data_IF_739933994640
#
_entry.id   IF_739933994640
#
_cell.length_a   1.000
_cell.length_b   1.000
_cell.length_c   1.000
_cell.angle_alpha   90.00
_cell.angle_beta   90.00
_cell.angle_gamma   90.00
#
_symmetry.space_group_name_H-M   'P 1'
#
loop_
_entity.id
_entity.type
_entity.pdbx_description
1 polymer ?
#
# COMPACT_ATOMS: atom_id res chain seq x y z
N UNK A 1 -16.30 15.51 8.39
CA UNK A 1 -15.81 17.47 8.59
C UNK A 1 -16.19 17.58 7.32
N UNK A 2 -17.25 18.58 7.67
CA UNK A 2 -17.83 19.70 6.67
C UNK A 2 -17.06 20.38 6.15
N UNK A 3 -15.30 20.61 6.69
CA UNK A 3 -14.57 21.33 5.89
C UNK A 3 -13.95 21.53 4.51
N UNK A 4 -14.07 22.83 4.21
CA UNK A 4 -13.73 22.43 2.45
C UNK A 4 -13.43 23.89 2.20
N UNK A 5 -12.83 24.52 2.71
CA UNK A 5 -12.57 26.28 2.61
C UNK A 5 -11.06 25.90 1.44
N UNK A 6 -10.95 26.89 1.01
CA UNK A 6 -9.46 27.19 -0.23
C UNK A 6 -8.41 27.38 0.83
N UNK A 7 -7.51 26.86 1.29
CA UNK A 7 -6.23 26.87 2.07
C UNK A 7 -4.81 27.04 0.92
N UNK A 8 -5.25 27.03 -0.27
CA UNK A 8 -4.09 26.49 -0.93
C UNK A 8 -3.08 27.56 -1.14
N UNK A 9 -2.88 28.97 -0.41
CA UNK A 9 -2.69 30.08 0.11
C UNK A 9 -1.48 29.61 1.30
N UNK A 10 -1.55 28.91 1.61
CA UNK A 10 -0.85 28.77 3.42
C UNK A 10 0.91 28.48 2.79
N UNK A 11 1.50 29.20 3.51
CA UNK A 11 2.66 29.06 3.59
C UNK A 11 2.97 27.73 4.48
N UNK A 12 3.70 26.64 3.92
CA UNK A 12 3.83 25.10 4.78
C UNK A 12 5.56 24.50 4.75
N UNK A 13 6.08 26.00 4.41
CA UNK A 13 7.33 25.43 4.54
C UNK A 13 8.26 25.17 5.44
N UNK A 14 7.16 25.50 6.71
CA UNK A 14 8.01 25.51 7.99
C UNK A 14 7.25 24.15 8.91
N UNK A 15 6.07 23.57 7.90
CA UNK A 15 5.60 22.03 8.37
C UNK A 15 6.51 20.83 8.44
N UNK A 16 6.93 20.50 9.97
CA UNK A 16 6.80 19.14 9.70
C UNK A 16 6.29 17.67 9.65
N UNK A 17 4.95 17.98 10.41
CA UNK A 17 4.12 16.91 10.26
C UNK A 17 2.96 17.60 9.95
N UNK A 18 2.38 16.67 8.86
CA UNK A 18 0.77 16.65 8.51
C UNK A 18 0.06 15.35 8.84
N UNK A 19 0.51 14.74 9.86
CA UNK A 19 -0.25 13.61 10.63
C UNK A 19 -1.82 13.92 10.42
N UNK A 20 -2.87 13.00 10.77
CA UNK A 20 -4.02 13.33 10.51
C UNK A 20 -4.67 14.51 10.12
N UNK A 21 -3.81 15.34 9.29
CA UNK A 21 -4.48 16.75 8.92
C UNK A 21 -6.34 16.78 8.67
N UNK A 22 -6.11 16.54 7.50
CA UNK A 22 -7.52 15.87 7.41
C UNK A 22 -8.46 14.81 7.30
N UNK A 23 -7.75 14.23 8.35
CA UNK A 23 -9.13 12.90 9.15
C UNK A 23 -10.32 12.94 9.08
N UNK A 24 -11.15 12.15 8.13
CA UNK A 24 -12.02 12.19 8.76
C UNK A 24 -13.31 13.50 7.66
N UNK A 25 -12.38 14.71 6.86
CA UNK A 25 -12.37 15.73 6.09
C UNK A 25 -13.16 15.50 5.09
N UNK A 26 -14.35 14.31 5.05
CA UNK A 26 -15.01 14.16 4.15
C UNK A 26 -15.43 14.93 2.82
N UNK A 27 -15.80 16.10 2.97
CA UNK A 27 -16.12 17.08 2.13
C UNK A 27 -14.41 17.66 1.27
N UNK A 28 -13.81 17.55 1.56
CA UNK A 28 -12.45 18.51 1.36
C UNK A 28 -12.31 17.97 0.36
N UNK A 29 -11.70 18.87 -0.96
CA UNK A 29 -11.05 18.48 -1.93
C UNK A 29 -10.76 20.12 -2.54
N UNK A 30 -10.05 20.64 -1.59
CA UNK A 30 -9.42 21.87 -2.26
C UNK A 30 -7.91 21.82 -2.47
N UNK A 31 -7.36 22.65 -3.60
CA UNK A 31 -6.21 22.63 -4.52
C UNK A 31 -5.09 22.93 -3.06
N UNK A 32 -4.21 21.99 -3.33
CA UNK A 32 -3.11 22.37 -2.22
C UNK A 32 -2.01 21.70 -2.95
N UNK A 33 -1.94 21.69 -3.96
CA UNK A 33 -0.91 21.10 -4.78
C UNK A 33 0.51 21.93 -4.99
N UNK A 34 0.51 23.60 -4.64
CA UNK A 34 1.15 24.15 -4.20
C UNK A 34 1.95 24.63 -3.13
N UNK A 35 1.67 23.43 -2.10
CA UNK A 35 2.09 23.30 -0.73
C UNK A 35 3.52 23.15 -0.60
N UNK A 36 4.40 23.86 0.18
CA UNK A 36 5.97 22.64 0.19
C UNK A 36 5.42 21.53 1.63
N UNK A 37 5.86 20.60 0.73
CA UNK A 37 6.42 19.50 2.18
C UNK A 37 7.39 19.12 2.34
N UNK A 38 8.32 19.94 1.93
CA UNK A 38 9.77 18.94 1.84
C UNK A 38 10.81 18.68 3.33
N UNK A 39 9.84 19.46 3.83
CA UNK A 39 10.25 19.30 5.25
C UNK A 39 9.36 18.30 6.23
N UNK A 40 7.94 18.13 5.59
CA UNK A 40 7.08 16.68 5.99
C UNK A 40 7.72 15.42 6.59
N UNK A 41 8.51 14.94 7.71
CA UNK A 41 8.61 13.66 7.74
C UNK A 41 7.41 12.66 8.18
N UNK A 42 6.25 12.78 8.67
CA UNK A 42 5.44 11.98 8.57
C UNK A 42 3.75 12.86 7.93
N UNK A 43 3.32 11.73 7.24
CA UNK A 43 2.06 12.19 6.55
C UNK A 43 0.73 10.81 6.74
N UNK A 44 1.12 10.35 7.86
CA UNK A 44 0.20 9.26 8.71
C UNK A 44 -1.18 10.02 8.67
N UNK A 45 -2.02 9.13 8.44
CA UNK A 45 -3.56 9.57 8.14
C UNK A 45 -4.04 10.49 7.57
N UNK A 46 -3.24 11.47 6.82
CA UNK A 46 -3.43 12.60 6.20
C UNK A 46 -4.65 12.82 5.84
N UNK A 47 -5.02 12.00 4.87
CA UNK A 47 -6.67 12.03 4.07
C UNK A 47 -7.56 10.65 4.67
N UNK A 48 -6.73 9.80 5.82
CA UNK A 48 -7.90 9.17 6.32
C UNK A 48 -9.52 9.41 6.26
N UNK A 49 -10.37 8.74 5.66
CA UNK A 49 -11.66 9.28 5.61
C UNK A 49 -12.16 10.39 4.64
N UNK A 50 -11.13 10.96 4.07
CA UNK A 50 -11.38 12.05 3.28
C UNK A 50 -12.07 11.73 2.31
N UNK A 51 -12.67 11.11 1.77
CA UNK A 51 -13.45 10.31 0.94
C UNK A 51 -13.73 11.11 -0.39
N UNK A 52 -13.68 12.65 -0.01
CA UNK A 52 -14.02 13.26 -1.59
C UNK A 52 -12.59 13.56 -1.97
N UNK A 53 -11.27 13.87 -1.03
CA UNK A 53 -10.05 14.00 -1.84
C UNK A 53 -9.67 13.21 -3.32
N UNK A 54 -9.53 14.50 -4.25
CA UNK A 54 -8.61 13.73 -5.46
C UNK A 54 -8.63 14.68 -5.87
N UNK A 55 -7.78 15.84 -5.36
CA UNK A 55 -6.46 17.08 -6.31
C UNK A 55 -5.40 16.50 -6.46
N UNK A 56 -4.56 17.23 -7.30
CA UNK A 56 -3.16 16.80 -8.06
C UNK A 56 -2.25 17.31 -6.77
N UNK A 57 -1.78 16.31 -6.27
CA UNK A 57 -0.14 16.43 -5.45
C UNK A 57 1.04 15.99 -5.98
N UNK A 58 1.02 15.47 -6.91
CA UNK A 58 2.03 14.68 -7.69
C UNK A 58 3.56 15.74 -7.83
N UNK A 59 3.24 17.05 -7.52
CA UNK A 59 4.58 18.11 -7.30
C UNK A 59 5.06 17.90 -6.05
N UNK A 60 4.34 17.10 -4.83
CA UNK A 60 5.11 17.16 -3.54
C UNK A 60 6.22 16.78 -3.40
N UNK A 61 6.88 17.09 -2.84
CA UNK A 61 8.31 16.91 -2.38
C UNK A 61 8.47 15.80 -1.26
N UNK A 62 7.87 14.64 -1.13
CA UNK A 62 8.13 13.46 -0.07
C UNK A 62 9.72 12.84 0.64
N UNK A 63 10.43 13.31 0.21
CA UNK A 63 11.72 13.02 -0.16
C UNK A 63 12.40 12.80 1.15
N UNK A 64 11.62 13.60 2.24
CA UNK A 64 11.46 13.49 3.71
C UNK A 64 11.02 12.76 4.46
N UNK A 65 9.72 12.24 3.81
CA UNK A 65 8.72 11.53 4.41
C UNK A 65 9.36 9.86 4.59
N UNK A 66 9.02 9.69 6.22
CA UNK A 66 9.56 8.49 6.86
C UNK A 66 8.06 7.36 7.06
N UNK A 67 6.84 7.86 6.62
CA UNK A 67 5.17 7.31 7.56
C UNK A 67 4.36 7.74 6.49
N UNK A 68 3.86 6.91 5.99
CA UNK A 68 2.36 6.79 4.96
C UNK A 68 1.68 6.26 5.28
N UNK A 69 1.84 5.36 6.54
CA UNK A 69 0.37 4.70 7.32
C UNK A 69 -1.09 5.47 7.26
N UNK A 70 -1.70 4.89 6.09
CA UNK A 70 -2.72 5.34 6.02
C UNK A 70 -3.04 6.40 5.32
N UNK A 71 -2.45 6.61 4.60
CA UNK A 71 -2.28 8.31 3.84
C UNK A 71 -3.93 8.82 3.28
N UNK A 72 -4.20 7.36 2.35
CA UNK A 72 -5.10 7.56 1.32
C UNK A 72 -5.95 6.62 1.61
N UNK A 73 -5.85 5.88 2.85
CA UNK A 73 -7.17 5.08 3.54
C UNK A 73 -8.85 5.85 3.02
N UNK A 74 -9.54 4.87 2.87
CA UNK A 74 -11.15 5.51 2.07
C UNK A 74 -11.28 6.66 1.92
N UNK A 75 -9.92 6.87 0.82
CA UNK A 75 -10.35 8.15 -0.23
C UNK A 75 -10.71 7.39 -1.65
N UNK A 76 -11.28 8.68 -2.87
CA UNK A 76 -11.65 8.20 -4.20
C UNK A 76 -9.84 8.63 -5.01
N UNK A 77 -8.98 8.89 -4.19
CA UNK A 77 -7.39 9.55 -4.74
C UNK A 77 -7.11 8.46 -5.54
N UNK A 78 -6.81 9.26 -6.99
CA UNK A 78 -6.25 8.49 -7.71
C UNK A 78 -4.97 9.37 -9.05
N UNK A 79 -4.75 10.03 -8.23
CA UNK A 79 -3.52 11.45 -9.35
C UNK A 79 -2.51 10.71 -9.09
N UNK A 80 -1.63 11.13 -10.00
CA UNK A 80 -0.94 10.69 -10.45
C UNK A 80 0.32 11.25 -8.91
N UNK A 81 1.15 9.94 -8.96
CA UNK A 81 1.97 10.07 -7.74
C UNK A 81 3.45 9.69 -8.01
N UNK A 82 3.71 8.78 -9.63
CA UNK A 82 4.46 7.93 -10.22
C UNK A 82 5.88 8.62 -9.52
N UNK A 83 6.07 10.55 -9.77
CA UNK A 83 7.10 10.73 -9.56
C UNK A 83 7.97 10.99 -7.95
N UNK A 84 6.60 10.56 -6.87
CA UNK A 84 7.32 10.90 -5.79
C UNK A 84 8.82 9.55 -5.30
N UNK A 85 9.52 10.44 -4.75
CA UNK A 85 10.55 10.03 -3.86
C UNK A 85 10.60 9.29 -2.89
N UNK A 86 9.65 8.19 -2.50
CA UNK A 86 9.78 7.50 -1.29
C UNK A 86 10.94 6.59 -0.80
N UNK A 87 11.66 6.65 -1.00
CA UNK A 87 13.14 6.24 -0.77
C UNK A 87 13.27 5.83 0.88
N UNK A 88 13.02 7.14 1.31
CA UNK A 88 13.41 6.99 2.93
C UNK A 88 11.50 6.12 3.64
N UNK A 89 10.88 5.87 3.08
CA UNK A 89 9.34 5.49 3.70
C UNK A 89 10.01 4.06 4.19
N UNK A 90 9.63 4.26 5.40
CA UNK A 90 9.45 2.96 6.35
C UNK A 90 7.96 2.02 6.25
N UNK A 91 7.19 2.69 6.77
CA UNK A 91 5.39 2.22 6.87
C UNK A 91 4.96 2.68 5.62
N UNK A 92 4.27 1.50 5.02
CA UNK A 92 3.57 1.66 3.85
C UNK A 92 2.15 1.23 4.19
N UNK A 93 2.04 0.89 5.83
CA UNK A 93 0.87 0.03 6.09
C UNK A 93 -0.47 0.73 5.78
N UNK A 94 -1.56 0.21 5.41
CA UNK A 94 -2.61 0.68 4.65
C UNK A 94 -2.86 1.73 3.86
N UNK A 95 -1.86 1.87 3.34
CA UNK A 95 -1.61 3.90 2.43
C UNK A 95 -3.00 3.58 1.60
N UNK A 96 -3.18 2.85 0.84
CA UNK A 96 -4.44 2.41 -0.09
C UNK A 96 -5.49 1.86 0.11
N UNK A 97 -5.57 1.54 1.65
CA UNK A 97 -6.51 0.85 1.68
C UNK A 97 -8.24 1.39 1.98
N UNK A 98 -8.85 0.07 0.80
CA UNK A 98 -10.29 0.60 0.59
C UNK A 98 -10.28 1.64 -0.38
N UNK A 99 -9.41 2.10 -1.09
CA UNK A 99 -9.36 3.13 -2.05
C UNK A 99 -9.89 2.28 -3.65
N UNK A 100 -10.78 2.24 -3.75
CA UNK A 100 -11.49 1.26 -4.79
C UNK A 100 -11.25 1.80 -6.27
N UNK A 101 -10.77 3.69 -6.08
CA UNK A 101 -10.29 3.92 -7.45
C UNK A 101 -8.72 4.08 -8.31
N UNK A 102 -7.93 3.82 -6.94
CA UNK A 102 -6.27 4.44 -7.38
C UNK A 102 -5.92 2.99 -7.75
N UNK A 103 -5.63 3.56 -9.25
CA UNK A 103 -4.47 2.54 -9.88
C UNK A 103 -3.39 3.19 -11.08
N UNK A 104 -2.85 4.55 -10.40
CA UNK A 104 -1.88 4.93 -11.29
C UNK A 104 -0.51 4.42 -10.68
N UNK A 105 0.38 4.47 -12.16
CA UNK A 105 1.43 3.95 -12.15
C UNK A 105 2.67 4.63 -10.98
N UNK A 106 3.06 3.66 -10.00
CA UNK A 106 4.01 3.66 -9.36
C UNK A 106 5.00 2.92 -8.70
N UNK A 107 5.52 2.29 -10.06
CA UNK A 107 6.22 1.30 -10.31
C UNK A 107 7.81 1.98 -10.28
N UNK A 108 7.86 2.78 -10.47
CA UNK A 108 9.13 3.80 -10.07
C UNK A 108 9.49 4.22 -8.69
N UNK A 109 8.89 3.76 -7.46
CA UNK A 109 9.10 3.69 -6.28
C UNK A 109 10.27 3.24 -6.18
N UNK A 110 11.43 3.27 -5.09
CA UNK A 110 12.33 3.26 -4.97
C UNK A 110 11.72 2.31 -3.14
N UNK A 111 11.59 1.08 -2.66
CA UNK A 111 10.53 0.85 -2.08
C UNK A 111 12.06 -0.01 -0.52
N UNK A 112 12.92 0.07 -0.56
CA UNK A 112 14.34 0.03 -0.67
C UNK A 112 14.44 -0.54 1.17
N UNK A 113 13.04 0.77 1.41
CA UNK A 113 13.64 0.89 3.07
C UNK A 113 12.23 0.47 4.13
N UNK A 114 11.34 0.43 2.95
CA UNK A 114 10.07 -0.23 3.49
C UNK A 114 10.37 -1.71 4.32
N UNK A 115 9.41 -1.50 5.66
CA UNK A 115 9.60 -2.90 6.39
C UNK A 115 7.90 -3.85 7.00
N UNK A 116 7.00 -2.39 6.31
CA UNK A 116 5.74 -2.83 6.97
C UNK A 116 4.84 -2.38 5.52
N UNK A 117 4.11 -3.23 4.75
CA UNK A 117 3.42 -3.48 3.82
C UNK A 117 1.82 -3.53 4.32
N UNK A 118 1.60 -4.02 5.81
CA UNK A 118 0.16 -4.50 6.08
C UNK A 118 -0.95 -3.87 5.53
N UNK A 119 -1.67 -3.96 4.38
CA UNK A 119 -2.83 -4.13 4.28
C UNK A 119 -2.55 -2.92 3.15
N UNK A 120 -1.52 -2.58 2.38
CA UNK A 120 -1.15 -1.50 1.55
C UNK A 120 -2.70 -1.73 0.65
N UNK A 121 -3.06 -2.47 -0.29
CA UNK A 121 -3.39 -2.51 -1.01
C UNK A 121 -4.91 -2.89 -1.00
N UNK A 122 -5.47 -3.28 0.53
CA UNK A 122 -6.46 -3.49 1.15
C UNK A 122 -7.76 -3.50 0.67
N UNK A 123 -8.36 -3.90 0.16
CA UNK A 123 -10.13 -3.47 -0.98
C UNK A 123 -9.55 -2.28 -1.92
N UNK A 124 -8.16 -2.28 -2.73
CA UNK A 124 -7.95 -1.58 -3.62
C UNK A 124 -8.84 -2.06 -4.92
N UNK A 125 -9.86 -2.32 -5.64
CA UNK A 125 -10.91 -3.22 -6.43
C UNK A 125 -10.11 -3.20 -7.41
N UNK A 126 -9.34 -1.67 -8.12
CA UNK A 126 -9.06 -1.28 -9.37
C UNK A 126 -7.55 -1.71 -9.37
N UNK A 127 -6.91 -1.33 -8.89
CA UNK A 127 -5.73 -1.42 -8.73
C UNK A 127 -4.59 -3.05 -9.45
N UNK A 128 -3.89 -2.55 -10.53
CA UNK A 128 -3.36 -3.62 -11.17
C UNK A 128 -2.26 -2.87 -11.90
N UNK A 129 -1.57 -2.05 -11.19
CA UNK A 129 -0.05 -1.71 -11.62
C UNK A 129 0.68 -2.69 -11.41
N UNK A 130 1.70 -2.64 -12.41
CA UNK A 130 3.19 -3.57 -12.61
C UNK A 130 4.19 -2.66 -11.24
N UNK A 131 4.37 -3.50 -10.13
CA UNK A 131 4.87 -3.43 -9.09
C UNK A 131 6.34 -4.31 -8.56
N UNK A 132 6.60 -5.37 -9.91
CA UNK A 132 7.64 -6.07 -9.91
C UNK A 132 8.91 -5.32 -9.45
N UNK A 133 9.08 -4.09 -9.83
CA UNK A 133 10.53 -3.21 -9.82
C UNK A 133 10.63 -2.92 -7.97
N UNK A 134 9.50 -3.38 -7.10
CA UNK A 134 9.38 -3.03 -5.54
C UNK A 134 10.78 -3.62 -5.25
N UNK A 135 11.91 -3.40 -4.50
CA UNK A 135 12.56 -3.95 -3.73
C UNK A 135 11.70 -4.30 -2.45
N UNK A 136 11.47 -5.89 -2.00
CA UNK A 136 10.74 -5.96 -0.77
C UNK A 136 11.96 -6.83 0.58
N UNK A 137 13.16 -6.57 0.26
CA UNK A 137 14.31 -7.38 0.68
C UNK A 137 13.87 -6.92 2.24
N UNK A 138 13.54 -5.77 2.51
CA UNK A 138 13.45 -5.35 3.65
C UNK A 138 12.18 -5.90 4.51
N UNK A 139 10.92 -5.90 3.91
CA UNK A 139 9.82 -6.12 4.29
C UNK A 139 9.92 -7.75 5.26
N UNK A 140 9.08 -6.99 6.26
CA UNK A 140 8.96 -8.16 7.65
C UNK A 140 7.15 -8.56 7.38
N UNK A 141 6.69 -7.58 7.14
CA UNK A 141 4.87 -7.94 7.50
C UNK A 141 4.28 -7.69 5.79
N UNK A 142 3.90 -8.24 5.64
CA UNK A 142 2.66 -8.60 4.34
C UNK A 142 1.46 -8.76 4.39
N UNK A 143 0.71 -9.07 5.64
CA UNK A 143 -0.41 -9.56 5.81
C UNK A 143 -1.09 -8.57 5.45
N UNK A 144 -2.22 -9.21 5.10
CA UNK A 144 -3.43 -8.47 4.30
C UNK A 144 -3.06 -7.42 3.27
N UNK A 145 -2.02 -7.56 2.47
CA UNK A 145 -1.33 -6.68 1.77
C UNK A 145 -2.26 -6.46 0.24
N UNK A 146 -3.26 -7.57 -0.33
CA UNK A 146 -3.95 -7.29 -1.47
C UNK A 146 -5.09 -8.05 -1.12
N UNK A 147 -5.82 -8.21 0.22
CA UNK A 147 -7.44 -8.81 0.56
C UNK A 147 -8.23 -7.98 -0.33
N UNK A 148 -8.67 -8.29 -1.15
CA UNK A 148 -9.78 -7.61 -1.63
C UNK A 148 -9.76 -6.82 -2.97
N UNK A 149 -8.17 -6.80 -2.98
CA UNK A 149 -7.81 -6.23 -4.38
C UNK A 149 -8.21 -7.37 -5.47
N UNK A 150 -9.52 -7.26 -5.94
CA UNK A 150 -10.13 -8.38 -7.19
C UNK A 150 -9.32 -7.91 -8.29
N UNK A 151 -8.99 -6.75 -9.21
CA UNK A 151 -8.36 -6.71 -10.59
C UNK A 151 -6.94 -7.00 -10.21
N UNK A 152 -6.05 -6.89 -8.84
CA UNK A 152 -4.69 -7.37 -9.06
C UNK A 152 -4.21 -8.66 -9.46
N UNK A 153 -3.62 -8.57 -10.54
CA UNK A 153 -2.89 -9.76 -11.32
C UNK A 153 -1.43 -9.37 -11.92
N UNK A 154 -0.27 -9.19 -11.23
CA UNK A 154 0.81 -8.65 -11.49
C UNK A 154 1.91 -9.25 -11.31
N UNK A 155 3.14 -9.34 -12.40
CA UNK A 155 4.43 -10.51 -11.72
C UNK A 155 4.93 -10.07 -10.13
N UNK A 156 4.56 -10.57 -9.23
CA UNK A 156 5.16 -10.53 -8.11
C UNK A 156 6.55 -11.40 -7.60
N UNK A 157 6.35 -12.64 -8.14
CA UNK A 157 7.19 -13.76 -8.04
C UNK A 157 8.55 -13.34 -8.17
N UNK A 158 9.18 -12.03 -8.75
CA UNK A 158 10.19 -11.84 -8.33
C UNK A 158 10.91 -10.95 -7.32
N UNK A 159 9.91 -11.22 -6.36
CA UNK A 159 10.12 -10.29 -5.23
C UNK A 159 11.00 -10.84 -4.33
N UNK A 160 11.89 -10.69 -3.37
CA UNK A 160 12.38 -10.98 -2.12
C UNK A 160 11.74 -10.99 -0.76
N UNK A 161 10.96 -12.07 -0.41
CA UNK A 161 10.36 -12.30 0.37
C UNK A 161 11.18 -13.18 1.45
N UNK A 162 12.43 -12.99 1.50
CA UNK A 162 13.22 -13.97 2.24
C UNK A 162 13.05 -13.60 3.67
N UNK A 163 12.79 -12.26 4.17
CA UNK A 163 12.85 -11.53 5.74
C UNK A 163 10.68 -11.66 6.04
N UNK A 164 9.92 -11.71 5.20
CA UNK A 164 9.20 -11.88 5.40
C UNK A 164 8.47 -12.73 6.70
N UNK A 165 8.18 -12.49 7.61
CA UNK A 165 7.40 -13.30 8.91
C UNK A 165 5.83 -13.69 8.84
N UNK A 166 5.19 -13.28 8.19
CA UNK A 166 3.65 -12.80 8.06
C UNK A 166 3.40 -12.81 6.95
N UNK A 167 2.22 -13.35 6.40
CA UNK A 167 1.98 -13.51 5.03
C UNK A 167 0.19 -13.74 5.33
N UNK A 168 -0.67 -13.76 6.57
CA UNK A 168 -2.10 -14.47 7.05
C UNK A 168 -2.65 -13.18 5.95
N UNK A 169 -3.68 -13.68 4.94
CA UNK A 169 -4.26 -13.21 4.21
C UNK A 169 -4.33 -12.31 3.08
N UNK A 170 -3.00 -12.64 2.57
CA UNK A 170 -1.96 -11.71 1.43
C UNK A 170 -2.88 -11.63 0.11
N UNK A 171 -3.33 -12.57 -0.06
CA UNK A 171 -4.34 -12.57 -1.36
C UNK A 171 -5.83 -13.09 -1.07
N UNK A 172 -6.20 -12.60 -0.08
CA UNK A 172 -7.43 -13.52 0.30
C UNK A 172 -8.51 -12.56 -0.76
N UNK A 173 -9.41 -12.75 -1.09
CA UNK A 173 -10.50 -12.65 -2.05
C UNK A 173 -9.99 -11.71 -3.59
N UNK A 174 -8.45 -11.85 -3.82
CA UNK A 174 -7.67 -11.28 -4.59
C UNK A 174 -8.54 -12.34 -5.94
N UNK A 175 -9.42 -12.49 -6.52
CA UNK A 175 -10.17 -13.24 -7.36
C UNK A 175 -9.65 -12.65 -8.91
N UNK A 176 -8.67 -12.22 -9.53
CA UNK A 176 -7.82 -12.55 -10.35
C UNK A 176 -6.76 -12.92 -10.91
N UNK A 177 -6.09 -12.85 -9.18
CA UNK A 177 -4.55 -13.31 -9.08
C UNK A 177 -4.22 -14.68 -9.44
N UNK A 178 -3.24 -14.96 -10.25
CA UNK A 178 -2.90 -16.39 -10.73
C UNK A 178 -1.13 -15.77 -11.02
N UNK A 179 -0.37 -15.51 -10.72
CA UNK A 179 1.09 -15.22 -11.03
C UNK A 179 1.92 -16.09 -9.87
N UNK A 180 3.23 -16.61 -11.14
CA UNK A 180 3.75 -17.81 -10.77
C UNK A 180 4.81 -17.22 -9.28
N UNK A 181 4.84 -17.47 -8.44
CA UNK A 181 4.97 -16.99 -7.04
C UNK A 181 6.07 -18.17 -6.28
N UNK A 182 6.31 -19.24 -6.94
CA UNK A 182 6.74 -20.36 -6.65
C UNK A 182 8.25 -20.69 -5.98
N UNK A 183 9.12 -19.29 -7.02
CA UNK A 183 10.56 -19.03 -6.27
C UNK A 183 10.56 -18.67 -4.86
N UNK A 184 9.10 -18.10 -4.09
CA UNK A 184 9.17 -17.43 -2.91
C UNK A 184 9.84 -17.83 -2.33
N UNK A 185 11.09 -17.36 -1.08
CA UNK A 185 11.93 -18.16 0.41
C UNK A 185 10.68 -17.77 1.25
N UNK A 186 9.73 -18.37 1.56
CA UNK A 186 8.98 -18.44 2.74
C UNK A 186 9.05 -19.57 4.10
N UNK A 187 10.53 -19.89 3.74
CA UNK A 187 11.06 -20.01 5.26
C UNK A 187 10.84 -19.24 6.79
N UNK A 188 11.04 -18.51 6.46
CA UNK A 188 10.78 -17.58 8.30
C UNK A 188 9.15 -17.14 8.05
N UNK A 189 8.50 -17.59 7.30
CA UNK A 189 6.98 -17.22 7.71
C UNK A 189 6.18 -18.23 8.46
N UNK A 190 5.63 -17.21 9.70
CA UNK A 190 4.93 -18.30 11.11
C UNK A 190 3.84 -18.78 10.78
N UNK A 191 3.20 -17.50 10.02
CA UNK A 191 0.93 -17.83 9.55
C UNK A 191 1.27 -16.99 8.05
N UNK A 192 0.30 -18.40 7.49
CA UNK A 192 -0.19 -18.25 6.10
C UNK A 192 -1.82 -18.05 6.30
N UNK A 193 -2.26 -18.54 7.35
CA UNK A 193 -3.90 -18.50 7.44
C UNK A 193 -4.66 -17.34 6.71
N UNK A 194 -5.70 -17.94 5.72
CA UNK A 194 -6.58 -17.40 5.00
C UNK A 194 -5.58 -17.11 3.70
N UNK A 195 -4.55 -17.22 3.59
CA UNK A 195 -3.51 -16.75 2.51
C UNK A 195 -4.44 -16.51 0.99
N UNK A 196 -4.80 -17.06 0.68
CA UNK A 196 -5.42 -17.50 -0.69
C UNK A 196 -6.95 -18.05 -0.42
N UNK A 197 -7.63 -17.17 0.50
CA UNK A 197 -9.21 -17.46 0.99
C UNK A 197 -9.93 -16.87 -0.37
N UNK A 198 -11.30 -17.59 -0.94
CA UNK A 198 -11.65 -17.02 -2.00
C UNK A 198 -10.75 -16.59 -3.46
N UNK A 199 -9.48 -16.57 -3.28
CA UNK A 199 -8.53 -16.20 -4.58
C UNK A 199 -8.99 -17.51 -5.68
N UNK A 200 -9.85 -17.54 -6.29
CA UNK A 200 -10.85 -18.41 -7.15
C UNK A 200 -10.22 -19.21 -8.01
N UNK A 201 -9.23 -18.22 -8.68
CA UNK A 201 -8.30 -18.35 -9.69
C UNK A 201 -7.22 -19.17 -9.47
N UNK A 202 -6.56 -19.06 -8.00
CA UNK A 202 -5.22 -19.08 -8.23
C UNK A 202 -4.79 -20.78 -8.03
N UNK A 203 -3.89 -21.01 -8.75
CA UNK A 203 -3.57 -22.64 -9.29
C UNK A 203 -2.44 -22.73 -9.93
N UNK A 204 -1.23 -21.71 -8.94
CA UNK A 204 0.20 -21.66 -9.43
C UNK A 204 0.58 -23.05 -8.68
N UNK A 205 2.15 -23.56 -8.35
CA UNK A 205 2.93 -24.40 -8.45
C UNK A 205 4.10 -24.12 -7.09
N UNK A 206 3.15 -24.00 -5.86
CA UNK A 206 3.93 -23.56 -4.80
C UNK A 206 4.40 -24.99 -3.94
N UNK A 207 4.26 -26.11 -4.54
CA UNK A 207 5.00 -27.67 -3.62
C UNK A 207 6.46 -27.54 -3.14
N UNK A 208 7.02 -26.34 -3.87
CA UNK A 208 8.47 -26.09 -3.34
C UNK A 208 8.82 -25.42 -2.08
N UNK A 209 7.50 -24.84 -1.40
CA UNK A 209 7.84 -23.98 -0.41
C UNK A 209 8.04 -24.66 0.81
N UNK A 210 9.36 -24.00 1.45
CA UNK A 210 9.79 -24.20 3.14
C UNK A 210 9.11 -23.59 4.00
N UNK A 211 7.68 -24.65 4.07
CA UNK A 211 7.21 -24.36 5.10
C UNK A 211 7.06 -24.80 6.51
N UNK A 212 8.31 -25.50 6.66
CA UNK A 212 8.91 -25.69 7.96
C UNK A 212 8.35 -24.90 9.64
N UNK A 213 8.39 -23.50 9.57
CA UNK A 213 8.26 -22.16 10.17
C UNK A 213 7.23 -22.50 10.54
N UNK A 214 5.92 -22.36 9.65
CA UNK A 214 4.33 -22.11 9.53
C UNK A 214 3.42 -22.90 10.64
N UNK A 215 3.02 -22.19 11.62
CA UNK A 215 2.07 -22.66 12.19
C UNK A 215 0.86 -23.02 12.08
N UNK A 216 0.34 -22.12 11.32
CA UNK A 216 -1.19 -22.35 10.67
C UNK A 216 -1.10 -21.90 9.47
N UNK A 217 -2.01 -22.78 8.64
CA UNK A 217 -3.06 -22.70 7.51
C UNK A 217 -4.30 -22.68 7.46
N UNK A 218 -4.80 -22.39 8.51
CA UNK A 218 -6.20 -21.93 8.52
C UNK A 218 -6.73 -21.56 7.50
N UNK A 219 -7.91 -21.65 6.97
CA UNK A 219 -8.19 -21.56 5.49
C UNK A 219 -7.32 -20.90 4.32
N UNK A 220 -6.25 -21.25 4.41
CA UNK A 220 -5.46 -20.67 3.20
C UNK A 220 -5.87 -21.07 1.56
N UNK A 221 -6.61 -22.21 1.46
CA UNK A 221 -7.43 -22.26 0.31
C UNK A 221 -9.10 -22.24 0.47
N UNK A 222 -9.74 -22.10 1.39
CA UNK A 222 -10.96 -21.97 1.40
C UNK A 222 -11.97 -20.49 0.60
#
# INVERSE_FOLDING_TARGET
SSFNQDIGSWDTSNVTNMQGLFTGATAFNQNIGSWDTSSVSSMNRMFWLASNFDQDIGSWDVSSVTDMEQMFNQTIFNQDIGSWDVSNVTNMSALFRNNSQFNQNISSWNTSSVTNMVGTFEAATSFNQNISTWNTASVTDMRYMFVGATAFNQPVGVWDVSNVTQMEGMFKNARAFNQDIGNWDVSKVTTMASMFEEAIVFNQNIGSWNVSSVTTFQRMFG
#
